data_IF_646295820820
#
_entry.id   IF_646295820820
#
_cell.length_a   1.000
_cell.length_b   1.000
_cell.length_c   1.000
_cell.angle_alpha   90.00
_cell.angle_beta   90.00
_cell.angle_gamma   90.00
#
_symmetry.space_group_name_H-M   'P 1'
#
loop_
_entity.id
_entity.type
_entity.pdbx_description
1 polymer ?
#
# COMPACT_ATOMS: atom_id res chain seq x y z
N UNK A 1 -24.81 -12.51 11.44
CA UNK A 1 -24.22 -11.47 10.65
C UNK A 1 -23.94 -11.73 9.46
N UNK A 2 -23.78 -10.62 8.35
CA UNK A 2 -23.50 -10.70 7.45
C UNK A 2 -21.95 -10.75 7.14
N UNK A 3 -21.56 -11.50 6.10
CA UNK A 3 -20.22 -11.91 5.77
C UNK A 3 -19.69 -11.16 5.90
N UNK A 4 -18.82 -9.78 5.56
CA UNK A 4 -17.99 -8.76 5.80
C UNK A 4 -16.66 -8.87 4.63
N UNK A 5 -16.41 -8.17 3.83
CA UNK A 5 -15.18 -8.37 3.32
C UNK A 5 -14.65 -7.09 2.76
N UNK A 6 -13.29 -6.98 2.82
CA UNK A 6 -12.36 -5.86 2.58
C UNK A 6 -12.15 -5.76 1.06
N UNK A 7 -12.75 -4.91 0.77
CA UNK A 7 -12.62 -4.22 -0.94
C UNK A 7 -11.31 -2.93 -0.71
N UNK A 8 -10.39 -3.35 -1.68
CA UNK A 8 -9.22 -2.25 -1.97
C UNK A 8 -9.69 -1.57 -3.32
N UNK A 9 -9.88 0.07 -3.06
CA UNK A 9 -10.40 0.40 -4.79
C UNK A 9 -9.35 1.71 -4.84
N UNK A 10 -8.31 1.95 -5.91
CA UNK A 10 -7.18 2.47 -6.70
C UNK A 10 -7.98 3.73 -7.61
N UNK A 11 -8.90 3.14 -8.29
CA UNK A 11 -9.61 3.76 -8.79
C UNK A 11 -10.86 5.13 -8.92
N UNK A 12 -11.94 4.87 -9.77
CA UNK A 12 -12.85 5.41 -9.40
C UNK A 12 -13.83 5.41 -8.20
N UNK A 13 -13.46 4.04 -7.67
CA UNK A 13 -14.99 3.82 -6.26
C UNK A 13 -14.33 4.40 -5.14
N UNK A 14 -12.96 5.13 -5.11
CA UNK A 14 -12.58 5.91 -4.35
C UNK A 14 -13.12 7.08 -4.31
N UNK A 15 -13.92 7.88 -5.19
CA UNK A 15 -14.51 9.02 -5.35
C UNK A 15 -16.13 8.82 -4.63
N UNK A 16 -16.66 9.52 -3.55
CA UNK A 16 -17.75 9.25 -2.82
C UNK A 16 -19.28 10.01 -3.53
N UNK A 17 -18.60 10.85 -4.37
CA UNK A 17 -19.56 11.72 -5.31
C UNK A 17 -20.19 10.38 -6.93
N UNK A 18 -18.90 9.97 -7.26
CA UNK A 18 -18.97 8.94 -8.23
C UNK A 18 -19.77 7.72 -7.95
N UNK A 19 -19.21 7.32 -6.70
CA UNK A 19 -19.96 6.08 -6.54
C UNK A 19 -21.34 6.11 -6.34
N UNK A 20 -22.02 7.08 -5.36
CA UNK A 20 -23.25 8.09 -4.83
C UNK A 20 -24.10 7.94 -6.41
N UNK A 21 -23.27 9.04 -7.46
CA UNK A 21 -24.61 9.47 -8.72
C UNK A 21 -24.60 7.94 -9.35
N UNK A 22 -23.81 7.01 -9.50
CA UNK A 22 -23.89 5.78 -9.97
C UNK A 22 -24.89 4.85 -9.65
N UNK A 23 -25.13 4.68 -8.35
CA UNK A 23 -25.91 3.71 -7.46
C UNK A 23 -27.58 4.89 -7.66
N UNK A 24 -27.30 5.99 -7.14
CA UNK A 24 -29.24 6.76 -7.49
C UNK A 24 -29.01 6.77 -9.05
N UNK A 25 -28.56 6.34 -10.14
CA UNK A 25 -28.86 6.33 -11.61
C UNK A 25 -29.59 5.17 -11.22
N UNK A 26 -29.24 4.22 -10.62
CA UNK A 26 -29.79 2.70 -10.73
C UNK A 26 -31.02 2.54 -9.99
N UNK A 27 -31.10 3.27 -8.75
CA UNK A 27 -32.21 2.89 -7.70
C UNK A 27 -31.14 1.63 -6.30
N UNK A 28 -29.89 2.32 -6.43
CA UNK A 28 -29.12 1.56 -5.75
C UNK A 28 -28.91 2.42 -4.08
N UNK A 29 -28.68 1.27 -3.25
CA UNK A 29 -28.12 1.85 -2.25
C UNK A 29 -27.06 2.29 -1.54
N UNK A 30 -25.90 3.50 -1.77
CA UNK A 30 -24.78 3.78 -1.62
C UNK A 30 -23.66 3.40 -0.59
N UNK A 31 -24.97 3.57 0.41
CA UNK A 31 -24.66 3.02 2.12
C UNK A 31 -23.49 2.39 2.42
N UNK A 32 -23.82 0.76 1.66
CA UNK A 32 -22.68 -0.15 2.06
C UNK A 32 -21.38 -0.44 1.82
N UNK A 33 -21.06 1.06 0.62
CA UNK A 33 -19.53 1.17 0.45
C UNK A 33 -19.17 1.59 1.87
N UNK A 34 -18.84 1.55 3.19
CA UNK A 34 -17.72 1.96 3.92
C UNK A 34 -16.44 1.93 3.79
N UNK A 35 -16.06 3.39 3.95
CA UNK A 35 -14.39 3.57 4.37
C UNK A 35 -13.81 3.17 5.63
N UNK A 36 -12.93 2.64 5.39
CA UNK A 36 -12.04 2.32 6.86
C UNK A 36 -10.93 3.25 6.82
N UNK A 37 -10.12 3.28 5.45
CA UNK A 37 -8.88 4.11 5.57
C UNK A 37 -8.43 3.92 4.62
N UNK A 38 -6.76 4.22 4.62
CA UNK A 38 -6.26 4.51 3.64
C UNK A 38 -5.98 2.78 3.26
N UNK A 39 -5.04 2.37 2.71
CA UNK A 39 -4.66 1.03 2.13
C UNK A 39 -3.56 1.51 0.71
N UNK A 40 -2.13 0.31 0.83
CA UNK A 40 -1.27 -0.03 -0.17
C UNK A 40 -1.44 -1.07 -1.01
N UNK A 41 -1.30 -1.51 -1.86
CA UNK A 41 -1.17 -2.44 -2.62
C UNK A 41 0.37 -2.71 -3.38
N UNK A 42 1.23 -3.32 -2.34
CA UNK A 42 2.20 -3.57 -2.33
C UNK A 42 2.69 -4.50 -3.81
N UNK A 43 4.45 -4.13 -4.78
CA UNK A 43 4.60 -4.66 -5.83
C UNK A 43 3.67 -4.47 -6.60
N UNK A 44 2.55 -3.41 -7.00
CA UNK A 44 1.83 -3.33 -8.21
C UNK A 44 2.14 -2.12 -8.72
N UNK A 45 1.96 -1.76 -10.07
CA UNK A 45 1.74 -0.55 -10.52
C UNK A 45 0.41 -0.31 -11.20
N UNK A 46 -0.15 1.32 -11.56
CA UNK A 46 -1.45 1.53 -11.57
C UNK A 46 -1.21 1.59 -13.24
N UNK A 47 -2.25 0.84 -14.34
CA UNK A 47 -2.41 1.22 -16.30
C UNK A 47 -3.03 1.96 -16.54
N UNK A 48 -3.05 1.96 -18.29
CA UNK A 48 -4.45 2.54 -18.50
C UNK A 48 -3.84 1.71 -19.73
N UNK A 49 -4.36 0.39 -19.52
CA UNK A 49 -4.18 -0.15 -20.89
C UNK A 49 -5.53 -1.30 -21.36
N UNK A 50 -6.89 -0.56 -21.21
CA UNK A 50 -8.16 -0.71 -20.88
C UNK A 50 -9.10 0.06 -21.91
N UNK A 51 -9.73 0.25 -23.17
CA UNK A 51 -10.89 1.48 -23.20
C UNK A 51 -12.06 0.84 -22.49
N UNK A 52 -12.29 1.98 -21.79
CA UNK A 52 -13.82 2.13 -21.30
C UNK A 52 -14.63 2.71 -21.81
N UNK A 53 -15.92 2.86 -22.54
CA UNK A 53 -16.88 2.77 -23.26
C UNK A 53 -17.54 4.16 -22.14
N UNK A 54 -17.59 4.31 -20.55
CA UNK A 54 -17.95 4.72 -20.21
C UNK A 54 -17.25 6.17 -19.34
N UNK A 55 -16.13 5.78 -19.85
CA UNK A 55 -14.79 7.09 -18.93
C UNK A 55 -14.67 7.66 -20.56
N UNK A 56 -14.89 7.23 -21.99
CA UNK A 56 -14.46 7.44 -23.01
C UNK A 56 -12.78 7.35 -23.03
N UNK A 57 -12.08 6.31 -22.46
CA UNK A 57 -10.71 6.78 -22.39
C UNK A 57 -10.34 5.21 -21.78
N UNK A 58 -9.10 5.33 -21.61
CA UNK A 58 -7.69 4.80 -20.68
C UNK A 58 -9.04 4.47 -19.11
N UNK A 59 -9.17 3.22 -18.86
CA UNK A 59 -9.93 3.14 -17.57
C UNK A 59 -8.44 2.39 -16.43
N UNK A 60 -8.57 2.76 -15.32
CA UNK A 60 -7.37 2.29 -14.47
C UNK A 60 -7.79 0.55 -14.38
N UNK A 61 -6.19 0.42 -14.26
CA UNK A 61 -5.83 -1.19 -13.45
C UNK A 61 -4.52 -1.22 -12.93
N UNK A 62 -4.63 -1.70 -12.04
CA UNK A 62 -3.01 -2.63 -11.07
C UNK A 62 -2.73 -3.76 -11.43
N UNK A 63 -1.55 -4.01 -11.96
CA UNK A 63 -0.79 -4.95 -12.54
C UNK A 63 0.39 -5.50 -11.34
N UNK A 64 0.90 -6.42 -11.11
CA UNK A 64 1.93 -7.02 -10.76
C UNK A 64 3.23 -6.10 -11.33
N UNK A 65 4.35 -5.62 -10.96
CA UNK A 65 5.13 -4.93 -10.84
C UNK A 65 6.30 -5.49 -10.31
N UNK A 66 7.61 -4.44 -10.20
CA UNK A 66 9.01 -4.83 -9.70
C UNK A 66 9.02 -4.60 -8.54
N UNK A 67 9.59 -5.46 -7.63
CA UNK A 67 9.86 -5.06 -5.70
C UNK A 67 9.61 -3.45 -6.13
N UNK A 68 9.21 -3.08 -4.81
CA UNK A 68 9.18 -1.67 -4.18
C UNK A 68 8.34 -0.29 -5.00
N UNK A 69 7.78 -1.24 -6.14
CA UNK A 69 6.31 -0.49 -6.48
C UNK A 69 5.36 -0.55 -5.31
N UNK A 70 4.38 0.28 -5.60
CA UNK A 70 2.90 0.08 -4.40
C UNK A 70 2.14 1.48 -5.31
N UNK A 71 0.87 0.99 -5.02
CA UNK A 71 -0.49 1.78 -5.16
C UNK A 71 -0.99 2.06 -4.37
N UNK A 72 -0.90 3.21 -3.70
CA UNK A 72 -1.61 3.82 -3.03
C UNK A 72 -3.28 3.84 -3.13
N UNK A 73 -4.44 3.78 -2.14
CA UNK A 73 -5.97 3.68 -2.53
C UNK A 73 -6.65 3.88 -1.05
N UNK A 74 -7.93 3.41 -1.65
CA UNK A 74 -8.88 3.17 -0.29
C UNK A 74 -9.15 2.19 -0.20
N UNK A 75 -9.27 1.52 1.54
CA UNK A 75 -9.86 0.47 1.87
C UNK A 75 -11.51 0.60 2.63
N UNK A 76 -12.19 -0.22 1.84
CA UNK A 76 -13.52 -0.35 2.36
C UNK A 76 -14.08 -1.68 2.85
N UNK A 77 -14.69 -1.48 4.15
CA UNK A 77 -15.52 -2.66 4.34
C UNK A 77 -16.77 -3.00 3.33
N UNK A 78 -17.44 -4.13 2.80
CA UNK A 78 -18.81 -4.28 2.25
C UNK A 78 -19.10 -5.74 2.11
N UNK A 79 -20.44 -5.55 2.44
CA UNK A 79 -21.28 -6.89 3.16
C UNK A 79 -21.61 -7.90 1.61
N UNK A 80 -22.06 -9.39 1.45
CA UNK A 80 -22.34 -9.54 0.28
C UNK A 80 -22.82 -8.65 -0.86
N UNK A 81 -24.55 -8.08 -0.55
CA UNK A 81 -24.96 -7.42 -1.55
C UNK A 81 -23.89 -6.26 -1.86
N UNK A 82 -23.00 -5.66 -0.97
CA UNK A 82 -22.45 -4.35 -1.77
C UNK A 82 -21.53 -4.67 -2.60
N UNK A 83 -20.99 -6.01 -2.19
CA UNK A 83 -19.47 -6.77 -3.14
C UNK A 83 -20.75 -7.24 -4.78
N UNK A 84 -22.00 -7.19 -4.38
CA UNK A 84 -22.80 -7.49 -5.81
C UNK A 84 -23.40 -6.31 -6.64
N UNK A 85 -23.08 -5.18 -5.66
CA UNK A 85 -23.59 -4.12 -6.20
C UNK A 85 -22.02 -3.52 -6.97
N UNK A 86 -20.97 -3.20 -6.46
CA UNK A 86 -19.36 -3.35 -7.08
C UNK A 86 -19.44 -4.50 -8.69
N UNK A 87 -19.85 -5.65 -8.50
CA UNK A 87 -19.83 -6.32 -9.78
C UNK A 87 -20.42 -6.08 -10.91
N UNK A 88 -21.94 -5.05 -10.55
CA UNK A 88 -22.38 -4.69 -11.46
C UNK A 88 -21.69 -3.61 -12.21
N UNK A 89 -21.13 -2.94 -11.20
CA UNK A 89 -20.58 -1.59 -11.53
C UNK A 89 -18.96 -1.18 -12.43
N UNK A 90 -18.42 -2.44 -12.14
CA UNK A 90 -17.32 -3.02 -12.86
C UNK A 90 -17.12 -3.72 -14.06
N UNK A 91 -18.37 -4.52 -13.98
CA UNK A 91 -18.99 -5.47 -15.20
C UNK A 91 -18.50 -6.94 -15.28
N UNK A 92 -18.13 -6.77 -13.56
CA UNK A 92 -17.69 -8.31 -13.41
C UNK A 92 -18.69 -9.81 -13.81
N UNK A 93 -18.34 -10.94 -14.60
CA UNK A 93 -16.39 -10.95 -14.36
C UNK A 93 -16.20 -10.71 -15.92
N UNK A 94 -16.46 -9.31 -16.74
CA UNK A 94 -16.28 -9.76 -18.24
C UNK A 94 -15.41 -8.69 -18.37
N UNK A 95 -15.17 -7.55 -17.70
CA UNK A 95 -14.69 -6.30 -17.99
C UNK A 95 -13.54 -6.22 -17.38
N UNK A 96 -14.06 -6.37 -15.28
CA UNK A 96 -12.84 -6.71 -14.83
C UNK A 96 -13.34 -7.78 -14.16
N UNK A 97 -12.32 -8.46 -13.42
CA UNK A 97 -12.71 -9.73 -12.35
C UNK A 97 -11.91 -9.25 -10.87
N UNK A 98 -13.16 -10.05 -10.25
CA UNK A 98 -12.95 -9.97 -8.79
C UNK A 98 -11.41 -10.62 -8.28
N UNK A 99 -10.28 -9.73 -7.53
CA UNK A 99 -8.85 -10.40 -7.59
C UNK A 99 -8.31 -10.02 -6.01
N UNK A 100 -7.99 -11.30 -5.55
CA UNK A 100 -7.66 -11.11 -3.70
C UNK A 100 -6.23 -10.43 -3.98
N UNK A 101 -6.37 -9.83 -3.04
CA UNK A 101 -4.82 -9.20 -2.58
C UNK A 101 -4.33 -8.94 -1.59
N UNK A 102 -3.52 -9.06 -1.12
CA UNK A 102 -2.29 -9.05 0.64
C UNK A 102 -2.29 -7.15 -0.16
N UNK A 103 -2.60 -6.36 0.74
CA UNK A 103 -2.91 -4.96 1.04
C UNK A 103 -1.96 -4.77 2.48
N UNK A 104 -1.21 -3.80 2.49
CA UNK A 104 -0.66 -2.86 3.50
C UNK A 104 -1.90 -1.89 3.84
N UNK A 105 -2.38 -1.98 5.14
CA UNK A 105 -3.40 -0.74 5.43
C UNK A 105 -3.00 0.85 6.47
N UNK A 106 -3.42 1.86 5.99
CA UNK A 106 -2.90 3.27 6.47
C UNK A 106 -1.97 2.95 7.61
N UNK A 107 -2.15 1.98 8.71
CA UNK A 107 -1.32 1.72 10.16
C UNK A 107 -0.13 0.91 9.56
N UNK A 108 -0.28 0.04 7.97
CA UNK A 108 1.11 -0.39 8.14
C UNK A 108 1.25 -2.11 8.41
N UNK A 109 -0.52 -2.50 8.71
CA UNK A 109 -1.14 -3.66 9.05
C UNK A 109 -0.84 -4.48 7.94
N UNK A 110 -0.70 -5.83 7.87
CA UNK A 110 -1.11 -6.35 6.53
C UNK A 110 -2.42 -6.89 6.60
N UNK A 111 -3.19 -7.06 5.39
CA UNK A 111 -4.86 -7.56 5.23
C UNK A 111 -4.65 -8.11 4.05
N UNK A 112 -5.84 -9.38 3.63
CA UNK A 112 -6.12 -9.46 2.69
C UNK A 112 -7.64 -9.07 2.08
N UNK A 113 -7.79 -8.71 1.25
CA UNK A 113 -8.55 -7.46 0.43
C UNK A 113 -8.96 -8.31 -1.07
N UNK A 114 -10.36 -7.97 -1.09
CA UNK A 114 -10.47 -7.84 -3.11
C UNK A 114 -10.01 -6.92 -3.60
N UNK A 115 -9.91 -6.89 -4.88
CA UNK A 115 -9.62 -5.54 -5.68
C UNK A 115 -10.36 -6.18 -7.16
N UNK A 116 -10.74 -5.27 -7.83
CA UNK A 116 -10.96 -5.88 -9.80
C UNK A 116 -9.80 -5.17 -10.31
N UNK A 117 -9.60 -6.36 -11.20
CA UNK A 117 -8.33 -6.25 -12.36
C UNK A 117 -8.71 -6.52 -13.47
N UNK A 118 -8.64 -6.17 -14.72
CA UNK A 118 -9.41 -5.90 -15.89
C UNK A 118 -8.89 -7.29 -16.56
N UNK A 119 -10.20 -7.85 -17.21
CA UNK A 119 -10.26 -9.54 -17.10
C UNK A 119 -9.04 -9.50 -18.42
N UNK A 120 -8.44 -10.45 -18.77
CA UNK A 120 -7.10 -10.42 -19.60
C UNK A 120 -8.07 -10.69 -20.97
N UNK A 121 -8.97 -10.81 -21.35
CA UNK A 121 -9.40 -10.87 -22.85
C UNK A 121 -9.92 -9.32 -23.17
N UNK A 122 -9.58 -8.32 -22.46
CA UNK A 122 -9.99 -6.57 -22.24
C UNK A 122 -8.52 -6.03 -22.43
N UNK A 123 -7.31 -6.75 -22.02
CA UNK A 123 -6.33 -5.79 -21.98
C UNK A 123 -5.85 -5.65 -23.40
N UNK A 124 -5.32 -4.16 -23.45
CA UNK A 124 -5.19 -3.94 -24.64
C UNK A 124 -3.43 -4.01 -24.48
N UNK A 125 -2.67 -4.81 -25.59
CA UNK A 125 -1.18 -4.29 -25.26
C UNK A 125 -0.52 -3.04 -25.62
N UNK A 126 -1.49 -1.48 -25.75
CA UNK A 126 -1.28 -0.39 -26.22
C UNK A 126 -1.51 -0.08 -25.04
N UNK A 127 -0.74 1.13 -24.57
CA UNK A 127 -1.33 2.89 -24.12
C UNK A 127 -2.39 2.84 -24.38
N UNK A 128 -3.70 3.19 -23.37
CA UNK A 128 -4.80 3.63 -23.86
C UNK A 128 -5.09 4.74 -22.82
N UNK A 129 -4.58 5.77 -23.49
CA UNK A 129 -4.81 7.37 -22.84
C UNK A 129 -6.13 7.45 -22.28
N UNK A 130 -6.00 8.03 -20.35
CA UNK A 130 -7.27 7.93 -19.62
C UNK A 130 -7.82 9.65 -19.85
N UNK A 131 -9.07 9.89 -19.71
CA UNK A 131 -9.54 11.24 -20.05
C UNK A 131 -8.89 12.15 -18.75
N UNK A 132 -8.42 13.40 -19.19
CA UNK A 132 -8.31 14.28 -18.06
C UNK A 132 -9.41 14.38 -16.82
N UNK A 133 -10.51 14.15 -16.97
CA UNK A 133 -11.85 13.81 -16.12
C UNK A 133 -11.85 13.20 -15.40
N UNK A 134 -11.24 11.60 -15.80
CA UNK A 134 -11.31 10.62 -14.97
C UNK A 134 -9.84 10.17 -14.33
N UNK A 135 -8.70 10.83 -14.77
CA UNK A 135 -7.45 11.26 -13.81
C UNK A 135 -7.72 12.20 -12.76
N UNK A 136 -8.14 13.33 -12.90
CA UNK A 136 -8.80 14.20 -12.09
C UNK A 136 -10.08 13.82 -10.94
N UNK A 137 -10.62 13.23 -11.18
CA UNK A 137 -11.30 12.44 -9.84
C UNK A 137 -10.59 11.42 -9.72
N UNK A 138 -9.55 10.41 -9.67
CA UNK A 138 -8.38 9.50 -9.26
C UNK A 138 -7.98 10.51 -8.46
N UNK A 139 -7.29 11.78 -8.66
CA UNK A 139 -5.88 12.55 -8.22
C UNK A 139 -6.67 13.45 -6.91
N UNK A 140 -8.22 13.92 -7.23
CA UNK A 140 -8.71 14.50 -6.11
C UNK A 140 -8.57 13.66 -4.83
N UNK A 141 -9.51 12.51 -5.24
CA UNK A 141 -9.45 11.58 -4.74
C UNK A 141 -8.35 10.79 -3.83
N UNK A 142 -7.15 10.75 -4.08
CA UNK A 142 -5.64 10.57 -3.84
C UNK A 142 -5.29 11.67 -2.95
N UNK A 143 -5.43 13.18 -3.07
CA UNK A 143 -4.97 14.15 -2.23
C UNK A 143 -5.87 14.64 -1.28
N UNK A 144 -7.56 14.12 -1.38
CA UNK A 144 -8.62 14.70 -0.19
C UNK A 144 -8.15 13.26 1.03
N UNK A 145 -7.64 12.66 0.70
CA UNK A 145 -7.18 10.90 1.53
C UNK A 145 -5.96 11.18 1.85
N UNK A 146 -5.15 12.38 1.49
CA UNK A 146 -3.48 12.49 2.00
C UNK A 146 -2.49 10.94 1.56
N UNK A 147 -2.98 10.84 0.77
CA UNK A 147 -2.16 9.99 -0.29
C UNK A 147 -0.98 10.60 -1.79
N UNK A 148 -0.18 9.92 -1.95
CA UNK A 148 0.71 10.54 -2.95
C UNK A 148 -0.04 10.24 -4.07
N UNK A 149 0.46 11.20 -5.38
CA UNK A 149 -0.39 10.72 -6.46
C UNK A 149 0.62 10.61 -7.88
N UNK A 150 2.52 10.04 -7.61
CA UNK A 150 3.38 9.91 -8.45
C UNK A 150 3.24 8.77 -8.92
N UNK A 151 2.59 7.77 -8.51
CA UNK A 151 1.84 6.40 -9.01
C UNK A 151 0.88 6.78 -10.42
N UNK A 152 0.25 7.68 -10.09
CA UNK A 152 -0.89 7.95 -10.98
C UNK A 152 -0.01 8.73 -12.27
N UNK A 153 0.27 9.87 -11.87
CA UNK A 153 1.66 10.41 -12.60
C UNK A 153 2.28 9.98 -13.57
N UNK A 154 2.92 8.40 -13.24
CA UNK A 154 3.66 7.61 -13.93
C UNK A 154 2.40 6.64 -14.77
N UNK A 155 1.33 6.50 -14.45
CA UNK A 155 0.40 5.82 -15.63
C UNK A 155 0.34 6.57 -16.58
N UNK A 156 -0.15 8.16 -16.19
CA UNK A 156 -0.30 9.24 -17.66
C UNK A 156 0.37 9.17 -18.31
N UNK A 157 1.74 8.70 -17.86
CA UNK A 157 3.12 9.09 -18.64
C UNK A 157 3.29 8.13 -19.35
N UNK A 158 2.50 6.83 -18.87
CA UNK A 158 2.75 5.39 -19.70
C UNK A 158 4.37 4.77 -19.21
N UNK A 159 4.92 6.00 -17.82
CA UNK A 159 6.24 5.41 -17.26
C UNK A 159 6.10 4.17 -16.08
N UNK A 160 5.70 3.74 -15.82
CA UNK A 160 5.13 2.56 -15.45
C UNK A 160 6.21 1.79 -14.60
N UNK A 161 7.55 1.93 -14.63
CA UNK A 161 8.62 1.16 -14.33
C UNK A 161 9.50 1.80 -13.17
N UNK A 162 8.97 3.06 -12.59
CA UNK A 162 9.77 3.42 -11.52
C UNK A 162 9.18 3.24 -10.00
N UNK A 163 9.23 2.54 -9.42
CA UNK A 163 9.40 3.20 -7.93
C UNK A 163 9.10 4.33 -7.60
N UNK A 164 8.20 5.13 -6.75
CA UNK A 164 8.25 6.54 -6.15
C UNK A 164 8.50 6.60 -4.81
N UNK A 165 8.47 5.38 -3.88
CA UNK A 165 8.52 5.54 -2.49
C UNK A 165 9.95 5.10 -1.75
N UNK A 166 10.72 5.84 -1.94
CA UNK A 166 12.52 5.59 -2.08
C UNK A 166 12.81 5.27 -0.93
N UNK A 167 12.08 5.53 0.43
CA UNK A 167 12.34 5.54 1.80
C UNK A 167 12.31 4.26 2.23
N UNK A 168 13.22 3.90 3.40
CA UNK A 168 13.02 2.68 3.60
C UNK A 168 13.29 3.04 5.44
N UNK A 169 12.81 2.95 6.34
CA UNK A 169 12.44 3.07 7.81
C UNK A 169 13.09 2.20 8.64
N UNK A 170 13.83 1.89 9.24
CA UNK A 170 14.83 1.23 10.30
C UNK A 170 15.16 1.56 11.69
N UNK A 171 14.16 0.41 12.52
CA UNK A 171 14.65 0.80 13.81
C UNK A 171 15.57 0.01 14.84
N UNK A 172 16.32 -0.67 14.29
CA UNK A 172 16.97 -1.78 14.81
C UNK A 172 18.63 -2.15 14.21
N UNK A 173 18.60 -3.43 14.01
CA UNK A 173 20.35 -3.70 13.83
C UNK A 173 20.51 -3.15 12.54
N UNK A 174 20.24 -2.55 11.39
CA UNK A 174 20.51 -1.97 10.80
C UNK A 174 20.86 -0.02 10.46
N UNK A 175 20.56 0.41 11.87
CA UNK A 175 20.79 1.55 12.51
C UNK A 175 21.90 1.69 12.76
N UNK A 176 22.61 3.13 12.55
CA UNK A 176 23.62 3.80 12.61
C UNK A 176 24.54 2.96 13.57
N UNK A 177 25.79 2.54 13.86
CA UNK A 177 26.48 1.79 15.11
C UNK A 177 26.11 0.62 15.44
N UNK A 178 25.14 -0.07 14.25
CA UNK A 178 24.46 -1.53 14.65
C UNK A 178 25.10 -2.46 13.69
N UNK A 179 25.10 -3.41 14.32
CA UNK A 179 25.81 -4.65 13.49
C UNK A 179 25.84 -4.67 11.72
N UNK A 180 24.36 -4.29 11.45
CA UNK A 180 24.12 -4.19 9.78
C UNK A 180 24.16 -3.08 9.76
N UNK A 181 24.67 -2.02 9.95
CA UNK A 181 24.48 -0.15 9.34
C UNK A 181 25.09 -0.50 8.28
N UNK A 182 26.31 -0.95 8.47
CA UNK A 182 27.28 -0.94 7.04
C UNK A 182 26.50 -1.44 5.83
N UNK A 183 25.54 -2.41 5.81
CA UNK A 183 24.73 -2.98 4.74
C UNK A 183 23.61 -1.81 4.14
N UNK A 184 23.42 -0.98 5.08
CA UNK A 184 21.81 0.04 4.87
C UNK A 184 22.80 0.99 4.24
N UNK A 185 23.91 1.59 4.92
CA UNK A 185 24.77 3.00 4.54
C UNK A 185 25.29 2.80 3.26
N UNK A 186 25.45 1.68 2.74
CA UNK A 186 25.63 1.12 0.50
C UNK A 186 24.66 1.35 0.25
N UNK A 187 23.20 0.74 0.86
CA UNK A 187 22.41 1.18 0.59
C UNK A 187 21.42 2.23 0.19
N UNK A 188 22.06 3.44 1.18
CA UNK A 188 21.07 4.84 1.22
C UNK A 188 22.20 5.70 1.25
N UNK A 189 21.68 6.91 0.29
CA UNK A 189 22.25 8.18 0.54
C UNK A 189 21.93 9.10 1.29
N UNK A 190 20.99 8.98 1.97
CA UNK A 190 20.66 9.97 2.88
C UNK A 190 20.09 9.67 4.07
N UNK A 191 20.68 10.32 5.30
CA UNK A 191 19.67 8.97 6.61
C UNK A 191 19.05 10.62 7.24
N UNK A 192 18.19 9.90 8.28
CA UNK A 192 17.61 11.13 9.34
C UNK A 192 16.80 10.32 9.98
N UNK A 193 16.67 11.03 11.31
CA UNK A 193 15.89 10.47 12.42
C UNK A 193 14.34 10.88 12.37
N UNK A 194 13.59 9.78 12.47
CA UNK A 194 12.11 9.73 12.07
C UNK A 194 11.52 8.94 13.68
N UNK A 195 10.22 8.94 13.88
CA UNK A 195 9.58 8.40 14.62
C UNK A 195 8.89 7.84 13.94
N UNK A 196 7.60 6.36 14.76
CA UNK A 196 6.31 6.10 14.20
C UNK A 196 5.78 5.85 16.10
N UNK A 197 4.47 5.73 15.62
CA UNK A 197 3.51 4.82 16.39
C UNK A 197 3.56 3.61 16.56
N UNK A 198 3.96 2.49 17.45
CA UNK A 198 3.98 1.09 17.43
C UNK A 198 4.73 0.88 18.73
N UNK A 199 4.44 -0.50 18.91
CA UNK A 199 5.23 -1.43 19.62
C UNK A 199 6.81 -1.90 19.51
N UNK A 200 7.51 -1.74 19.89
CA UNK A 200 8.93 -2.18 19.81
C UNK A 200 8.69 -3.44 20.69
N UNK A 201 9.46 -4.66 20.25
CA UNK A 201 9.68 -6.04 20.98
C UNK A 201 11.48 -6.40 21.49
N UNK A 202 11.72 -6.55 22.19
CA UNK A 202 13.11 -7.82 22.21
C UNK A 202 12.62 -9.18 21.95
N UNK A 203 13.48 -9.14 20.67
CA UNK A 203 13.53 -10.74 20.16
C UNK A 203 15.33 -11.28 20.44
N UNK A 204 15.36 -10.70 21.22
CA UNK A 204 17.07 -11.30 21.84
C UNK A 204 18.15 -10.71 21.13
N UNK A 205 18.42 -11.13 19.70
CA UNK A 205 19.79 -10.98 18.62
C UNK A 205 19.02 -9.55 18.05
N UNK A 206 17.30 -9.56 17.93
CA UNK A 206 16.69 -8.02 17.10
C UNK A 206 15.80 -7.81 17.32
N UNK A 207 15.31 -6.39 17.60
CA UNK A 207 13.72 -6.15 17.60
C UNK A 207 12.84 -6.25 16.77
N UNK A 208 11.59 -6.75 16.95
CA UNK A 208 10.13 -6.42 16.56
C UNK A 208 9.83 -5.15 16.23
N UNK A 209 9.23 -4.89 15.60
CA UNK A 209 8.03 -3.73 14.95
C UNK A 209 6.39 -4.18 15.11
N UNK A 210 5.55 -4.02 15.86
CA UNK A 210 4.49 -4.14 15.68
C UNK A 210 3.72 -3.13 15.73
N UNK A 211 2.62 -2.57 14.41
CA UNK A 211 2.34 -1.06 13.90
C UNK A 211 0.81 -1.12 15.47
N UNK A 212 0.41 -1.83 16.26
CA UNK A 212 -0.80 -1.65 17.21
C UNK A 212 -0.38 -0.82 18.51
N UNK A 213 0.92 -0.52 18.43
CA UNK A 213 0.97 0.27 19.52
C UNK A 213 1.15 1.68 19.75
N UNK A 214 0.92 2.22 20.84
CA UNK A 214 0.98 3.54 20.70
C UNK A 214 2.32 4.78 21.36
N UNK A 215 3.47 3.42 21.51
CA UNK A 215 5.02 4.31 22.19
C UNK A 215 5.13 4.60 20.82
N UNK A 216 6.16 5.95 21.21
CA UNK A 216 6.90 6.50 19.96
C UNK A 216 8.28 5.52 19.70
N UNK A 217 7.96 5.05 18.42
CA UNK A 217 9.64 4.14 18.43
C UNK A 217 10.23 5.02 17.22
N UNK A 218 12.00 5.16 17.91
CA UNK A 218 12.57 5.49 17.35
C UNK A 218 13.73 4.86 16.35
N UNK A 219 13.54 5.47 15.02
CA UNK A 219 14.11 4.76 13.82
C UNK A 219 15.52 6.23 12.66
N UNK A 220 15.67 5.53 11.98
CA UNK A 220 16.29 5.92 10.89
C UNK A 220 15.65 5.73 9.84
N UNK A 221 15.20 7.08 8.78
CA UNK A 221 14.54 6.82 7.75
C UNK A 221 16.09 6.91 6.37
N UNK A 222 15.60 5.68 5.64
CA UNK A 222 17.68 5.65 4.75
C UNK A 222 16.83 6.32 3.34
N UNK A 223 17.21 7.15 2.70
CA UNK A 223 16.21 7.23 1.46
C UNK A 223 17.25 6.53 0.22
N UNK A 224 16.94 5.72 -0.54
CA UNK A 224 17.65 4.52 -1.52
C UNK A 224 17.41 5.05 -2.72
N UNK A 225 18.71 5.09 -3.32
CA UNK A 225 18.45 5.20 -5.17
C UNK A 225 18.02 4.61 -6.04
N UNK A 226 18.22 3.19 -5.39
CA UNK A 226 17.52 1.93 -5.89
C UNK A 226 16.71 1.25 -4.85
N UNK A 227 15.63 1.69 -4.48
CA UNK A 227 14.40 0.89 -3.68
C UNK A 227 14.75 -0.40 -3.85
N UNK A 228 14.29 -0.58 -5.34
CA UNK A 228 14.00 -2.25 -5.68
C UNK A 228 14.96 -3.18 -5.25
N UNK A 229 16.40 -2.60 -5.39
CA UNK A 229 17.33 -3.15 -5.06
C UNK A 229 17.67 -3.16 -3.54
N UNK A 230 17.85 -2.38 -2.82
CA UNK A 230 17.62 -1.75 -1.42
C UNK A 230 16.96 -3.36 -0.92
N UNK A 231 15.47 -3.19 -1.08
CA UNK A 231 14.23 -4.21 -0.80
C UNK A 231 14.58 -5.52 -0.64
N UNK A 232 15.48 -5.52 -2.08
CA UNK A 232 15.66 -7.25 -2.36
C UNK A 232 16.97 -7.83 -1.19
N UNK A 233 17.72 -6.70 -0.86
CA UNK A 233 19.02 -7.44 -0.34
C UNK A 233 18.44 -7.32 1.60
N UNK A 234 17.12 -6.14 1.80
CA UNK A 234 16.71 -6.08 2.93
C UNK A 234 15.21 -7.09 3.40
N UNK A 235 14.75 -7.93 1.75
CA UNK A 235 14.11 -8.76 2.53
C UNK A 235 14.79 -10.26 2.81
N UNK A 236 15.91 -10.73 1.96
CA UNK A 236 16.68 -11.82 2.57
C UNK A 236 17.68 -11.50 4.17
N UNK A 237 17.77 -10.17 4.05
CA UNK A 237 17.71 -10.12 5.81
C UNK A 237 16.99 -10.48 6.88
N UNK A 238 15.60 -9.96 6.49
CA UNK A 238 14.58 -9.87 7.16
C UNK A 238 13.30 -10.77 7.42
N UNK A 239 14.22 -11.98 6.21
CA UNK A 239 13.36 -13.08 6.12
C UNK A 239 12.33 -13.26 5.38
N UNK A 240 12.00 -11.99 4.63
CA UNK A 240 10.63 -11.80 4.12
C UNK A 240 10.70 -12.85 2.40
N UNK A 241 9.60 -13.59 2.10
CA UNK A 241 9.99 -13.92 0.82
C UNK A 241 8.75 -13.45 -0.46
N UNK A 242 7.65 -13.26 0.36
CA UNK A 242 6.38 -12.54 -0.20
C UNK A 242 5.34 -12.73 0.68
N UNK A 243 4.22 -11.73 -0.57
CA UNK A 243 2.83 -11.50 0.54
C UNK A 243 1.90 -12.74 0.35
N UNK A 244 1.44 -13.16 1.23
CA UNK A 244 0.55 -14.33 1.61
C UNK A 244 1.10 -15.70 1.79
N UNK A 245 2.65 -15.36 1.69
CA UNK A 245 3.09 -16.70 2.62
C UNK A 245 3.71 -16.72 3.83
N UNK A 246 3.17 -18.22 4.85
CA UNK A 246 3.69 -18.01 6.18
C UNK A 246 4.61 -18.03 6.92
N UNK A 247 5.63 -18.42 6.35
CA UNK A 247 6.83 -18.68 6.62
C UNK A 247 7.79 -17.68 6.78
N UNK A 248 6.97 -16.32 6.89
CA UNK A 248 7.93 -14.94 6.44
C UNK A 248 8.75 -14.44 8.41
N UNK A 249 9.93 -14.14 8.38
CA UNK A 249 10.47 -13.71 9.49
C UNK A 249 9.55 -12.44 10.03
N UNK A 250 9.80 -11.61 8.72
CA UNK A 250 9.50 -10.55 9.22
C UNK A 250 8.56 -10.04 7.81
N UNK A 251 7.51 -9.00 7.89
CA UNK A 251 6.52 -8.35 6.72
C UNK A 251 7.01 -7.22 6.32
N UNK A 252 7.40 -7.03 4.90
CA UNK A 252 7.41 -6.08 5.01
C UNK A 252 6.17 -5.25 4.46
N UNK A 253 6.24 -3.77 5.17
CA UNK A 253 5.15 -2.82 5.24
C UNK A 253 5.61 -1.38 4.47
N UNK A 254 4.14 -0.55 4.80
CA UNK A 254 4.59 0.62 4.60
C UNK A 254 3.76 1.53 5.67
N UNK A 255 4.68 2.54 6.28
CA UNK A 255 4.09 3.26 7.52
C UNK A 255 4.68 4.70 7.30
N UNK A 256 3.19 5.49 8.17
CA UNK A 256 3.66 7.08 8.39
C UNK A 256 5.07 6.94 9.63
N UNK A 257 6.13 7.76 8.69
CA UNK A 257 6.81 8.20 9.74
C UNK A 257 6.76 9.55 10.15
N UNK A 258 7.04 10.27 11.57
CA UNK A 258 7.14 11.25 11.63
C UNK A 258 8.68 11.86 11.28
N UNK A 259 9.12 12.42 10.42
CA UNK A 259 10.52 13.48 10.55
C UNK A 259 10.19 14.74 10.29
N UNK A 260 10.89 15.91 11.20
CA UNK A 260 10.96 17.14 11.67
C UNK A 260 9.32 17.48 11.91
N UNK A 261 8.64 17.01 11.84
CA UNK A 261 7.30 17.06 11.73
C UNK A 261 6.48 17.02 11.24
N UNK A 262 6.59 16.15 10.32
CA UNK A 262 6.16 16.34 8.74
C UNK A 262 6.05 14.61 8.66
N UNK A 263 4.47 14.51 8.44
CA UNK A 263 4.49 12.77 7.94
C UNK A 263 4.37 12.04 7.02
N UNK A 264 5.58 11.18 6.51
CA UNK A 264 6.08 11.14 5.51
C UNK A 264 5.81 9.38 5.56
N UNK A 265 5.36 8.78 4.05
CA UNK A 265 5.20 7.38 4.24
C UNK A 265 6.95 6.61 3.58
N UNK A 266 6.94 5.43 4.28
CA UNK A 266 8.56 4.95 4.10
C UNK A 266 7.94 3.25 4.47
N UNK A 267 8.44 2.38 3.56
CA UNK A 267 9.08 1.12 3.46
C UNK A 267 9.22 0.89 5.24
N UNK A 268 9.29 -0.44 5.30
CA UNK A 268 9.70 -0.52 6.65
C UNK A 268 9.47 -2.66 6.67
N UNK A 269 9.71 -2.95 7.86
CA UNK A 269 9.36 -4.51 8.21
C UNK A 269 9.28 -4.81 9.37
N UNK A 270 7.98 -5.31 9.55
CA UNK A 270 7.05 -5.34 11.04
C UNK A 270 6.72 -7.22 11.56
N UNK A 271 6.62 -7.48 12.27
CA UNK A 271 6.38 -8.72 13.19
C UNK A 271 5.01 -9.28 13.31
N UNK A 272 4.87 -10.06 12.90
CA UNK A 272 3.29 -10.49 13.27
C UNK A 272 3.04 -11.99 14.85
N UNK A 273 4.36 -11.92 15.05
CA UNK A 273 4.57 -12.69 16.17
C UNK A 273 4.01 -12.14 17.53
N UNK A 274 3.19 -12.51 18.15
CA UNK A 274 2.31 -12.84 19.46
C UNK A 274 2.93 -12.52 20.60
N UNK A 275 3.04 -11.25 21.24
CA UNK A 275 3.47 -10.62 22.28
C UNK A 275 4.14 -11.65 23.52
N UNK A 276 4.39 -12.38 23.56
CA UNK A 276 5.41 -13.35 24.59
C UNK A 276 6.98 -12.39 24.79
N UNK A 277 7.06 -11.74 23.97
CA UNK A 277 8.57 -11.11 24.18
C UNK A 277 8.24 -9.86 25.05
N UNK A 278 9.47 -9.09 25.44
CA UNK A 278 9.85 -8.00 26.77
C UNK A 278 9.70 -6.68 26.06
N UNK A 279 8.53 -5.99 26.12
CA UNK A 279 8.42 -4.85 25.32
C UNK A 279 9.50 -3.77 25.46
N UNK A 280 10.39 -3.10 24.82
CA UNK A 280 11.50 -1.77 25.14
C UNK A 280 10.67 -0.83 24.94
N UNK A 281 10.66 -0.49 26.45
CA UNK A 281 9.43 0.45 26.57
C UNK A 281 10.16 1.96 26.46
N UNK A 282 11.27 2.27 26.35
CA UNK A 282 11.75 3.08 25.57
C UNK A 282 11.23 4.01 24.15
N UNK A 283 11.06 2.88 23.56
CA UNK A 283 10.55 2.94 22.19
C UNK A 283 12.18 2.97 21.48
N UNK A 284 13.10 2.63 21.79
CA UNK A 284 14.66 2.93 21.03
C UNK A 284 15.32 1.38 20.89
N UNK A 285 15.57 1.02 20.04
CA UNK A 285 16.82 -0.20 20.29
C UNK A 285 18.13 0.02 21.14
N UNK A 286 18.66 1.07 20.48
CA UNK A 286 20.12 1.65 21.18
C UNK A 286 19.66 1.96 22.97
N UNK A 287 18.99 2.28 23.32
CA UNK A 287 18.17 2.37 24.49
C UNK A 287 17.33 1.23 25.15
N UNK A 288 17.80 0.03 25.15
CA UNK A 288 17.21 -1.34 25.78
C UNK A 288 16.74 -1.76 27.16
#
# INVERSE_FOLDING_TARGET
MAVKHLYFAYGSNMDREDWTRWCEKRGLDPSGLVRIGQAWLPDYILKFHYYSSSRKGGAADVVPSVRGTAVPGLLFEVDGDMLATLDIKEGAPHVYEQTPVQIIDGDGMLKEAITYTVSASRISDTYVEPTHEYTELIRRSLISNNLPIEHLKNAIENNTSKPFLETVFVYGTLREGELRFQTMNELSTKREIGTVRATLYDHGAYPGLSPEGTTEVVGEVSHCSDISHALKILDQIEGFYSYGQQDNLYYRSIIKVLLNGEARWAWTYITNIPSDRTIIASGDWKNR
#
